data_IF_051232157596
#
_entry.id   IF_051232157596
#
_cell.length_a   1.000
_cell.length_b   1.000
_cell.length_c   1.000
_cell.angle_alpha   90.00
_cell.angle_beta   90.00
_cell.angle_gamma   90.00
#
_symmetry.space_group_name_H-M   'P 1'
#
loop_
_entity.id
_entity.type
_entity.pdbx_description
1 polymer ?
#
# COMPACT_ATOMS: atom_id res chain seq x y z
N UNK A 1 2.95 7.87 -34.07
CA UNK A 1 2.64 7.82 -32.60
C UNK A 1 1.01 8.37 -32.39
N UNK A 2 0.62 7.99 -32.03
CA UNK A 2 -1.35 8.44 -31.51
C UNK A 2 -0.80 9.23 -30.10
N UNK A 3 -0.90 10.38 -30.33
CA UNK A 3 -0.93 11.27 -29.01
C UNK A 3 -2.31 11.71 -28.38
N UNK A 4 -2.34 11.70 -27.32
CA UNK A 4 -3.82 11.69 -26.21
C UNK A 4 -3.18 13.17 -25.83
N UNK A 5 -4.33 13.58 -25.74
CA UNK A 5 -4.07 14.87 -24.63
C UNK A 5 -5.16 14.71 -23.30
N UNK A 6 -4.98 15.25 -22.04
CA UNK A 6 -5.58 15.35 -20.86
C UNK A 6 -5.24 16.77 -20.30
N UNK A 7 -6.36 16.52 -19.46
CA UNK A 7 -5.81 17.99 -18.14
C UNK A 7 -5.07 17.19 -17.05
N UNK A 8 -5.37 16.01 -16.86
CA UNK A 8 -4.53 15.31 -15.85
C UNK A 8 -4.04 13.51 -16.33
N UNK A 9 -3.09 12.86 -16.91
CA UNK A 9 -2.66 11.94 -16.66
C UNK A 9 -2.19 11.18 -15.56
N UNK A 10 -2.87 10.12 -15.13
CA UNK A 10 -2.78 9.18 -13.91
C UNK A 10 -1.99 7.73 -14.46
N UNK A 11 -1.06 7.92 -13.56
CA UNK A 11 -0.56 6.41 -13.97
C UNK A 11 -0.42 5.34 -12.90
N UNK A 12 -1.22 4.35 -12.94
CA UNK A 12 -1.66 3.27 -12.07
C UNK A 12 -3.23 3.28 -11.36
N UNK A 13 -4.00 2.72 -11.61
CA UNK A 13 -5.40 2.51 -11.19
C UNK A 13 -5.48 1.45 -10.02
N UNK A 14 -4.65 1.45 -9.07
CA UNK A 14 -4.74 0.68 -7.77
C UNK A 14 -5.57 1.88 -6.95
N UNK A 15 -5.75 1.86 -5.59
CA UNK A 15 -6.73 2.56 -4.48
C UNK A 15 -6.31 4.47 -4.66
N UNK A 16 -5.26 4.10 -4.82
CA UNK A 16 -4.26 5.94 -5.15
C UNK A 16 -4.72 6.18 -6.17
N UNK A 17 -4.68 5.98 -7.29
CA UNK A 17 -4.75 6.60 -8.58
C UNK A 17 -6.42 6.15 -9.15
N UNK A 18 -6.86 5.21 -8.61
CA UNK A 18 -8.52 5.38 -9.23
C UNK A 18 -9.18 6.66 -8.12
N UNK A 19 -8.57 6.38 -7.05
CA UNK A 19 -9.11 7.77 -5.88
C UNK A 19 -8.63 9.60 -6.50
N UNK A 20 -8.03 9.36 -6.96
CA UNK A 20 -7.20 10.47 -7.66
C UNK A 20 -8.14 10.78 -9.19
N UNK A 21 -8.17 9.64 -10.18
CA UNK A 21 -8.93 10.08 -11.10
C UNK A 21 -10.30 10.21 -10.98
N UNK A 22 -10.98 9.69 -9.84
CA UNK A 22 -12.59 10.29 -9.16
C UNK A 22 -12.48 11.78 -9.03
N UNK A 23 -11.49 12.01 -8.26
CA UNK A 23 -11.32 13.15 -7.86
C UNK A 23 -11.12 14.34 -8.83
N UNK A 24 -10.62 14.26 -9.50
CA UNK A 24 -10.08 15.29 -10.38
C UNK A 24 -10.84 15.16 -11.57
N UNK A 25 -11.70 14.14 -11.77
CA UNK A 25 -12.68 14.34 -13.00
C UNK A 25 -13.58 14.89 -12.29
N UNK A 26 -14.37 14.53 -11.08
CA UNK A 26 -15.38 15.46 -10.78
C UNK A 26 -15.45 17.06 -10.09
N UNK A 27 -14.03 17.01 -10.33
CA UNK A 27 -13.85 18.96 -10.27
C UNK A 27 -13.62 19.24 -11.62
N UNK A 28 -14.05 18.20 -12.72
CA UNK A 28 -14.14 19.10 -14.24
C UNK A 28 -13.09 18.49 -14.92
N UNK A 29 -11.86 18.03 -14.56
CA UNK A 29 -10.78 17.71 -15.52
C UNK A 29 -11.17 16.83 -16.47
N UNK A 30 -10.49 16.95 -17.64
CA UNK A 30 -10.16 15.68 -18.42
C UNK A 30 -9.19 15.22 -18.17
N UNK A 31 -9.73 13.72 -17.68
CA UNK A 31 -8.77 12.41 -16.93
C UNK A 31 -8.17 11.66 -17.95
N UNK A 32 -7.17 11.20 -18.30
CA UNK A 32 -6.54 9.92 -18.69
C UNK A 32 -5.97 9.18 -17.70
N UNK A 33 -6.60 7.63 -17.15
CA UNK A 33 -5.28 7.29 -16.03
C UNK A 33 -5.58 5.89 -16.76
N UNK A 34 -4.07 5.23 -16.69
CA UNK A 34 -3.59 4.26 -17.25
C UNK A 34 -3.13 3.08 -15.79
N UNK A 35 -3.32 1.75 -16.38
CA UNK A 35 -2.83 1.15 -15.46
C UNK A 35 -2.41 -0.29 -16.54
N UNK A 36 -1.30 -1.13 -15.95
CA UNK A 36 -0.17 -2.21 -17.03
C UNK A 36 -1.07 -3.42 -17.02
N UNK A 37 -1.93 -3.48 -15.81
CA UNK A 37 -3.01 -4.65 -15.28
C UNK A 37 -4.35 -4.40 -16.53
N UNK A 38 -4.25 -5.88 -16.90
CA UNK A 38 -5.47 -5.97 -18.00
C UNK A 38 -7.55 -5.63 -17.22
N UNK A 39 -7.48 -5.53 -16.17
CA UNK A 39 -8.45 -5.32 -14.95
C UNK A 39 -8.07 -4.80 -14.33
N UNK A 40 -8.70 -3.96 -13.31
CA UNK A 40 -9.05 -3.39 -11.64
C UNK A 40 -8.73 -4.70 -10.83
N UNK A 41 -8.12 -4.29 -9.91
CA UNK A 41 -7.95 -5.12 -9.07
C UNK A 41 -6.95 -6.56 -8.34
N UNK A 42 -7.21 -6.98 -10.50
CA UNK A 42 -6.49 -8.40 -10.59
C UNK A 42 -5.60 -8.25 -10.77
N UNK A 43 -4.00 -8.95 -10.94
CA UNK A 43 -3.66 -10.18 -9.38
C UNK A 43 -3.76 -9.06 -8.17
N UNK A 44 -4.11 -9.55 -7.33
CA UNK A 44 -5.00 -8.87 -5.69
C UNK A 44 -3.13 -9.11 -5.16
N UNK A 45 -2.26 -7.93 -4.84
CA UNK A 45 -1.29 -7.84 -4.44
C UNK A 45 -1.23 -7.35 -2.92
N UNK A 46 -1.76 -7.86 -1.92
CA UNK A 46 -2.90 -7.45 -0.65
C UNK A 46 -2.30 -8.18 0.53
N UNK A 47 -2.16 -8.08 1.87
CA UNK A 47 -3.11 -8.98 3.04
C UNK A 47 -4.41 -8.82 3.34
N UNK A 48 -5.20 -7.37 2.70
CA UNK A 48 -6.54 -7.24 2.60
C UNK A 48 -6.94 -6.83 3.54
N UNK A 49 -6.29 -6.47 4.84
CA UNK A 49 -6.87 -6.04 6.63
C UNK A 49 -6.48 -4.68 6.06
N UNK A 50 -7.63 -3.62 6.37
CA UNK A 50 -7.52 -2.52 7.27
C UNK A 50 -8.14 -2.16 8.79
N UNK A 51 -6.87 -1.66 9.28
CA UNK A 51 -7.36 -1.35 10.53
C UNK A 51 -8.49 -0.02 10.69
N UNK A 52 -9.65 -0.28 11.80
CA UNK A 52 -10.81 0.90 11.78
C UNK A 52 -9.83 2.22 11.99
N UNK A 53 -8.58 2.52 12.39
CA UNK A 53 -8.40 3.34 13.28
C UNK A 53 -7.58 4.60 12.09
N UNK A 54 -7.60 4.19 10.96
CA UNK A 54 -7.62 5.29 9.70
C UNK A 54 -8.88 5.17 9.09
N UNK A 55 -9.16 6.74 9.19
CA UNK A 55 -10.47 7.27 8.76
C UNK A 55 -10.80 7.05 7.38
N UNK A 56 -11.07 5.78 6.48
CA UNK A 56 -11.98 5.51 5.30
C UNK A 56 -13.22 5.53 5.56
N UNK A 57 -14.08 6.46 4.76
CA UNK A 57 -15.07 6.77 4.62
C UNK A 57 -15.92 5.40 4.90
N UNK A 58 -15.96 5.00 5.68
CA UNK A 58 -17.25 3.62 5.65
C UNK A 58 -17.89 3.41 4.47
N UNK A 59 -18.50 4.30 3.81
CA UNK A 59 -19.61 3.45 2.75
C UNK A 59 -18.75 3.06 1.38
N UNK A 60 -17.50 3.87 1.18
CA UNK A 60 -16.50 2.66 -0.05
C UNK A 60 -15.83 1.64 0.20
N UNK A 61 -16.38 1.25 1.84
CA UNK A 61 -15.75 0.12 2.17
C UNK A 61 -16.41 -0.92 2.52
N UNK A 62 -17.91 -0.44 2.96
CA UNK A 62 -18.37 -1.37 3.40
C UNK A 62 -18.98 -2.71 2.57
N UNK A 63 -18.76 -2.17 1.13
CA UNK A 63 -19.56 -2.95 -0.08
C UNK A 63 -18.45 -4.01 -0.08
N UNK A 64 -17.41 -3.66 0.18
CA UNK A 64 -16.24 -4.92 0.07
C UNK A 64 -15.54 -5.79 0.83
N UNK A 65 -16.34 -5.70 1.75
CA UNK A 65 -16.04 -5.96 3.33
C UNK A 65 -16.23 -7.24 3.29
N UNK A 66 -15.13 -8.54 3.79
CA UNK A 66 -15.62 -9.75 3.89
C UNK A 66 -15.51 -10.35 5.14
N UNK A 67 -15.09 -9.63 5.88
CA UNK A 67 -14.75 -9.82 7.57
C UNK A 67 -14.97 -8.76 8.64
N UNK A 68 -15.39 -8.45 9.53
CA UNK A 68 -15.15 -7.61 10.55
C UNK A 68 -13.80 -8.12 11.43
N UNK A 69 -12.62 -7.86 11.91
CA UNK A 69 -11.78 -8.41 13.21
C UNK A 69 -12.40 -7.26 13.94
N UNK A 70 -11.76 -7.69 15.02
CA UNK A 70 -12.07 -7.40 16.51
C UNK A 70 -10.81 -7.48 17.52
N UNK A 71 -9.62 -8.27 17.22
CA UNK A 71 -8.62 -8.43 17.79
C UNK A 71 -7.35 -8.42 17.03
N UNK A 72 -6.06 -8.42 17.82
CA UNK A 72 -5.07 -8.75 17.34
C UNK A 72 -4.10 -9.67 18.43
N UNK A 73 -3.97 -10.66 18.13
CA UNK A 73 -3.16 -12.23 18.64
C UNK A 73 -1.43 -11.55 18.14
N UNK A 74 -0.97 -11.47 18.98
CA UNK A 74 0.26 -11.22 18.39
C UNK A 74 1.67 -12.74 19.46
N UNK A 75 2.20 -13.05 18.43
CA UNK A 75 3.24 -14.58 19.07
C UNK A 75 4.48 -13.98 19.08
N UNK A 76 5.48 -13.67 19.89
CA UNK A 76 6.73 -12.87 19.66
C UNK A 76 7.99 -14.24 20.55
N UNK A 77 8.34 -14.59 19.29
CA UNK A 77 8.57 -16.01 19.33
C UNK A 77 8.32 -17.46 19.64
N UNK A 78 8.50 -18.38 21.03
CA UNK A 78 8.07 -19.10 21.66
C UNK A 78 7.13 -18.48 23.14
N UNK A 79 6.67 -17.32 23.10
CA UNK A 79 6.39 -16.84 24.27
C UNK A 79 4.34 -17.05 23.91
N UNK A 80 4.31 -17.16 25.32
CA UNK A 80 2.31 -17.14 25.33
C UNK A 80 2.32 -15.90 24.00
N UNK A 81 0.86 -16.00 23.67
CA UNK A 81 0.09 -15.33 22.78
C UNK A 81 -0.74 -13.53 23.90
N UNK A 82 0.48 -12.47 23.00
CA UNK A 82 -0.11 -11.35 23.90
C UNK A 82 -1.43 -11.11 23.05
N UNK A 83 -2.66 -11.18 23.42
CA UNK A 83 -3.79 -10.02 22.90
C UNK A 83 -4.27 -9.15 23.12
N UNK A 84 -4.46 -7.90 22.33
CA UNK A 84 -5.23 -6.89 22.52
C UNK A 84 -6.71 -7.20 21.71
N UNK A 85 -7.48 -7.26 22.64
CA UNK A 85 -8.81 -7.77 22.41
C UNK A 85 -9.75 -6.41 22.01
N UNK A 86 -9.02 -5.48 21.58
CA UNK A 86 -10.15 -3.92 20.86
C UNK A 86 -8.83 -3.47 20.31
N UNK A 87 -8.63 -4.24 19.00
CA UNK A 87 -7.98 -3.95 17.89
C UNK A 87 -8.95 -3.87 16.31
N UNK A 88 -10.41 -3.24 16.12
CA UNK A 88 -10.81 -3.26 15.31
C UNK A 88 -10.53 -3.01 13.92
N UNK A 89 -10.87 -3.24 13.06
CA UNK A 89 -10.70 -3.54 11.76
C UNK A 89 -11.49 -4.46 10.48
N UNK A 90 -11.22 -4.17 9.52
CA UNK A 90 -12.03 -5.18 8.38
C UNK A 90 -11.23 -5.96 7.16
N UNK A 91 -11.36 -7.46 7.20
CA UNK A 91 -10.67 -7.51 5.60
C UNK A 91 -11.49 -7.67 4.59
N UNK A 92 -10.83 -6.80 3.55
CA UNK A 92 -11.45 -6.68 2.00
C UNK A 92 -11.44 -7.58 1.40
N UNK A 93 -12.19 -7.60 0.11
CA UNK A 93 -11.88 -7.85 -1.30
C UNK A 93 -11.45 -7.04 -1.81
N UNK A 94 -10.01 -7.24 -2.27
CA UNK A 94 -9.35 -6.32 -3.15
C UNK A 94 -9.94 -6.10 -4.26
N UNK A 95 -10.37 -6.83 -4.96
CA UNK A 95 -10.72 -7.46 -6.55
C UNK A 95 -12.05 -6.37 -6.46
N UNK A 96 -12.52 -6.15 -5.44
CA UNK A 96 -14.11 -5.88 -5.65
C UNK A 96 -13.93 -4.48 -5.35
N UNK A 97 -13.17 -4.43 -3.82
CA UNK A 97 -12.49 -2.82 -3.88
C UNK A 97 -12.40 -1.97 -5.13
N UNK A 98 -11.18 -2.72 -5.76
CA UNK A 98 -10.54 -1.66 -6.45
C UNK A 98 -11.16 -1.32 -7.47
N UNK A 99 -12.10 -2.44 -8.29
CA UNK A 99 -12.84 -2.20 -9.08
C UNK A 99 -13.80 -1.20 -8.94
N UNK A 100 -14.40 -1.13 -8.07
CA UNK A 100 -15.67 -0.09 -7.06
C UNK A 100 -15.39 1.11 -7.44
N UNK A 101 -13.61 1.54 -6.74
CA UNK A 101 -13.10 2.96 -7.08
C UNK A 101 -13.04 3.30 -8.67
N UNK A 102 -12.67 2.20 -9.79
CA UNK A 102 -12.50 2.75 -10.72
C UNK A 102 -13.55 3.01 -11.32
N UNK A 103 -14.75 2.02 -10.91
CA UNK A 103 -16.16 2.20 -11.36
C UNK A 103 -16.46 3.78 -11.06
N UNK A 104 -16.49 4.16 -9.83
CA UNK A 104 -16.25 5.35 -9.20
C UNK A 104 -15.54 6.68 -10.51
N UNK A 105 -14.62 6.53 -10.69
CA UNK A 105 -13.38 7.30 -11.26
C UNK A 105 -14.45 7.46 -12.98
N UNK A 106 -14.67 6.06 -13.45
CA UNK A 106 -15.42 6.08 -14.73
C UNK A 106 -16.62 6.95 -14.69
N UNK A 107 -17.58 6.75 -13.58
CA UNK A 107 -18.41 7.84 -13.54
C UNK A 107 -18.54 8.96 -13.34
N UNK A 108 -17.64 9.45 -12.87
CA UNK A 108 -16.74 10.61 -12.88
C UNK A 108 -16.53 11.59 -13.66
N UNK A 109 -16.38 10.74 -15.07
CA UNK A 109 -15.96 11.29 -16.64
C UNK A 109 -14.52 10.75 -17.24
N UNK A 110 -13.85 10.18 -15.65
CA UNK A 110 -12.09 9.52 -15.84
C UNK A 110 -11.95 8.23 -17.16
N UNK A 111 -11.38 9.11 -18.15
CA UNK A 111 -10.66 8.02 -18.93
C UNK A 111 -10.28 6.61 -18.41
N UNK A 112 -10.31 5.42 -18.00
CA UNK A 112 -9.64 4.71 -17.30
C UNK A 112 -9.32 3.46 -18.41
N UNK A 113 -8.25 3.20 -18.39
CA UNK A 113 -7.31 2.52 -19.89
C UNK A 113 -6.56 1.34 -19.23
N UNK A 114 -6.77 0.11 -19.13
CA UNK A 114 -6.33 -1.11 -18.94
C UNK A 114 -5.26 -1.22 -19.80
N UNK A 115 -4.18 -2.49 -19.75
CA UNK A 115 -3.08 -3.30 -20.44
C UNK A 115 -2.60 -2.44 -20.96
N UNK A 116 -2.35 -0.76 -20.22
CA UNK A 116 -1.21 0.31 -20.82
C UNK A 116 -0.64 0.34 -19.90
N UNK A 117 0.49 -0.03 -19.96
CA UNK A 117 2.31 -0.09 -19.77
C UNK A 117 2.83 1.39 -20.09
N UNK A 118 3.08 1.91 -18.82
CA UNK A 118 4.26 3.35 -18.87
C UNK A 118 5.65 3.07 -19.29
N UNK A 119 6.55 3.44 -20.35
CA UNK A 119 7.41 3.52 -20.24
C UNK A 119 8.81 4.36 -19.23
N UNK A 120 7.80 5.74 -19.13
CA UNK A 120 8.86 6.44 -18.60
C UNK A 120 7.99 8.06 -18.48
N UNK A 121 8.17 9.06 -18.16
CA UNK A 121 7.45 10.37 -18.01
C UNK A 121 9.14 10.88 -18.78
N UNK A 122 9.01 12.04 -20.17
CA UNK A 122 9.81 12.69 -20.23
C UNK A 122 10.67 13.54 -19.40
N UNK A 123 11.35 14.31 -19.90
CA UNK A 123 11.87 15.61 -19.33
C UNK A 123 10.98 16.46 -19.54
N UNK A 124 10.21 16.68 -20.67
CA UNK A 124 9.06 17.67 -21.05
C UNK A 124 7.52 17.53 -20.25
N UNK A 125 7.45 16.16 -19.45
CA UNK A 125 6.44 15.93 -18.68
C UNK A 125 5.37 14.95 -19.27
N UNK A 126 5.35 14.61 -20.50
CA UNK A 126 4.85 13.70 -21.49
C UNK A 126 5.19 12.28 -20.91
N UNK A 127 4.33 11.30 -20.89
CA UNK A 127 3.90 9.82 -20.65
C UNK A 127 3.98 8.58 -21.55
N UNK A 128 4.93 8.32 -21.46
CA UNK A 128 5.38 7.91 -22.96
C UNK A 128 5.28 6.06 -22.53
N UNK A 129 3.73 5.52 -23.34
CA UNK A 129 3.92 4.15 -23.18
C UNK A 129 4.41 3.10 -23.78
N UNK A 130 4.85 1.94 -23.66
CA UNK A 130 5.67 0.51 -23.94
C UNK A 130 5.29 0.66 -25.50
N UNK A 131 3.95 0.95 -25.92
CA UNK A 131 3.31 0.55 -27.56
C UNK A 131 3.82 2.04 -28.50
N UNK A 132 4.57 2.58 -28.04
CA UNK A 132 4.61 3.94 -28.37
C UNK A 132 3.93 5.45 -28.56
N UNK A 133 2.74 5.11 -27.61
CA UNK A 133 1.81 6.33 -27.31
C UNK A 133 2.32 7.09 -26.40
N UNK A 134 1.91 8.66 -26.23
CA UNK A 134 2.24 9.47 -25.80
C UNK A 134 1.39 10.26 -25.38
N UNK A 135 1.14 10.14 -23.93
CA UNK A 135 0.41 11.23 -23.45
C UNK A 135 0.85 12.57 -22.77
N UNK A 136 0.20 13.98 -22.85
CA UNK A 136 0.65 15.44 -22.78
C UNK A 136 -0.65 15.32 -21.88
N UNK A 137 0.28 16.18 -20.74
CA UNK A 137 -1.05 16.60 -19.82
C UNK A 137 -0.43 17.86 -19.04
N UNK A 138 -1.25 18.86 -18.16
CA UNK A 138 -0.72 19.77 -17.51
C UNK A 138 -0.09 18.98 -15.95
N UNK A 139 -1.16 18.03 -15.46
CA UNK A 139 -0.78 16.95 -14.50
C UNK A 139 -0.31 15.71 -14.19
N UNK A 140 0.71 15.37 -13.95
CA UNK A 140 0.49 13.56 -13.83
C UNK A 140 1.04 13.19 -12.74
N UNK A 141 0.14 12.33 -12.42
CA UNK A 141 0.00 12.24 -10.52
C UNK A 141 0.48 10.02 -11.04
N UNK A 142 1.39 10.21 -10.16
CA UNK A 142 2.41 8.86 -9.80
C UNK A 142 1.44 7.83 -9.22
N UNK A 143 0.70 7.03 -9.15
CA UNK A 143 -0.30 6.36 -8.49
C UNK A 143 0.28 4.83 -8.45
N UNK A 144 1.79 4.55 -9.09
CA UNK A 144 2.24 3.55 -9.95
C UNK A 144 3.31 2.60 -9.12
N UNK A 145 2.92 2.66 -7.97
CA UNK A 145 3.50 1.45 -6.57
C UNK A 145 4.81 2.16 -6.33
N UNK A 146 5.38 1.07 -5.14
CA UNK A 146 6.58 1.29 -4.59
C UNK A 146 7.96 1.71 -5.51
N UNK A 147 7.84 1.08 -6.50
CA UNK A 147 9.05 1.11 -7.51
C UNK A 147 8.65 2.25 -8.63
N UNK A 148 8.00 3.34 -8.85
CA UNK A 148 7.34 4.47 -9.15
C UNK A 148 7.96 4.68 -10.06
N UNK A 149 7.81 5.15 -11.52
CA UNK A 149 8.28 5.12 -12.68
C UNK A 149 8.55 7.01 -12.71
N UNK A 150 7.21 7.20 -12.28
CA UNK A 150 7.06 9.14 -12.24
C UNK A 150 7.45 9.51 -11.04
N UNK A 151 7.92 8.61 -9.77
CA UNK A 151 8.54 9.79 -8.95
C UNK A 151 10.21 9.58 -9.57
N UNK A 152 10.61 8.75 -10.39
CA UNK A 152 11.93 8.66 -10.72
C UNK A 152 12.17 9.79 -11.82
N UNK A 153 11.27 10.08 -12.01
CA UNK A 153 11.49 11.22 -13.26
C UNK A 153 12.06 12.96 -12.40
N UNK A 154 11.64 12.60 -11.23
CA UNK A 154 11.45 14.30 -10.31
C UNK A 154 12.32 13.61 -9.96
N UNK A 155 13.20 12.22 -9.73
CA UNK A 155 14.12 12.56 -8.55
C UNK A 155 13.58 11.82 -7.10
N UNK A 156 12.80 11.15 -6.96
CA UNK A 156 12.02 10.70 -5.69
C UNK A 156 11.66 9.43 -5.88
N UNK A 157 12.48 8.23 -4.99
CA UNK A 157 11.97 6.93 -4.94
C UNK A 157 11.93 6.39 -3.56
N UNK A 158 11.35 5.52 -3.44
CA UNK A 158 11.57 4.47 -2.31
C UNK A 158 12.67 3.83 -2.11
N UNK A 159 13.46 4.02 -1.19
CA UNK A 159 15.03 3.50 -0.94
C UNK A 159 14.61 2.18 -0.08
N UNK A 160 14.18 2.31 0.57
CA UNK A 160 13.96 1.17 1.71
C UNK A 160 12.15 0.62 1.33
N UNK A 161 12.26 -0.63 0.86
CA UNK A 161 11.60 -1.79 0.73
C UNK A 161 11.21 -3.16 1.34
N UNK A 162 10.26 -3.38 1.48
CA UNK A 162 9.77 -4.99 2.62
C UNK A 162 9.71 -5.82 1.47
N UNK A 163 10.12 -7.08 1.06
CA UNK A 163 9.49 -8.04 0.54
C UNK A 163 8.50 -8.84 1.13
N UNK A 164 7.80 -9.21 0.16
CA UNK A 164 6.49 -10.01 0.67
C UNK A 164 6.04 -11.48 0.09
N UNK A 165 5.48 -12.20 0.91
CA UNK A 165 5.06 -13.49 0.33
C UNK A 165 4.16 -13.95 0.96
N UNK A 166 2.69 -14.12 0.39
CA UNK A 166 1.65 -14.91 1.29
C UNK A 166 1.07 -15.84 0.10
N UNK A 167 0.60 -16.62 0.98
CA UNK A 167 -0.42 -17.77 0.86
C UNK A 167 -2.11 -17.58 1.10
N UNK A 168 -2.87 -18.07 -0.09
CA UNK A 168 -4.48 -18.76 0.92
C UNK A 168 -5.08 -19.58 0.98
N UNK A 169 -4.95 -19.82 2.08
CA UNK A 169 -5.46 -20.84 2.40
C UNK A 169 -6.49 -21.37 3.69
N UNK A 170 -6.93 -22.67 3.61
CA UNK A 170 -8.47 -22.55 4.42
C UNK A 170 -8.05 -22.48 5.94
N UNK A 171 -9.55 -21.79 6.16
CA UNK A 171 -9.06 -22.24 8.25
C UNK A 171 -9.89 -23.70 8.51
N UNK A 172 -9.66 -24.10 9.69
CA UNK A 172 -10.34 -25.18 10.06
C UNK A 172 -11.74 -24.64 11.20
N UNK A 173 -12.08 -23.36 11.37
CA UNK A 173 -12.31 -22.87 12.74
C UNK A 173 -12.66 -21.39 12.21
N UNK A 174 -13.41 -20.56 12.42
CA UNK A 174 -13.59 -19.37 12.38
C UNK A 174 -13.11 -18.55 13.22
N UNK A 175 -12.27 -17.48 12.73
CA UNK A 175 -11.40 -16.46 13.63
C UNK A 175 -11.62 -15.36 13.17
N UNK A 176 -11.54 -14.13 14.08
CA UNK A 176 -11.95 -13.21 14.69
C UNK A 176 -10.88 -12.29 14.33
N UNK A 177 -9.74 -12.60 14.85
CA UNK A 177 -8.61 -11.67 15.14
C UNK A 177 -7.28 -11.70 14.23
N UNK A 178 -6.50 -10.95 13.88
CA UNK A 178 -5.45 -10.91 13.14
C UNK A 178 -4.20 -11.56 13.69
N UNK A 179 -3.71 -12.22 13.39
CA UNK A 179 -2.45 -12.82 13.94
C UNK A 179 -0.98 -12.66 13.48
N UNK A 180 -0.20 -12.23 14.53
CA UNK A 180 1.05 -11.32 14.12
C UNK A 180 2.29 -12.24 14.57
N UNK A 181 3.14 -12.62 13.97
CA UNK A 181 4.29 -13.69 14.09
C UNK A 181 5.61 -12.47 13.97
N UNK A 182 6.38 -12.51 15.21
CA UNK A 182 7.23 -11.76 15.34
C UNK A 182 8.20 -12.79 15.88
N UNK A 183 9.60 -12.69 15.26
CA UNK A 183 10.18 -13.57 15.30
C UNK A 183 11.76 -13.53 14.57
N UNK A 184 13.03 -13.49 15.31
CA UNK A 184 14.27 -12.96 14.75
C UNK A 184 14.53 -14.11 13.35
N UNK A 185 13.85 -14.83 13.03
CA UNK A 185 13.99 -15.97 11.96
C UNK A 185 12.91 -14.84 11.08
N UNK A 186 12.47 -13.93 10.95
CA UNK A 186 11.82 -13.22 10.13
C UNK A 186 12.31 -12.06 9.68
N UNK A 187 13.45 -11.35 9.28
CA UNK A 187 14.45 -10.71 9.54
C UNK A 187 13.65 -9.34 8.60
N UNK A 188 13.63 -8.42 9.62
CA UNK A 188 13.21 -7.13 9.13
C UNK A 188 11.60 -6.86 8.90
N UNK A 189 10.75 -7.52 9.07
CA UNK A 189 9.54 -7.77 8.96
C UNK A 189 8.76 -8.82 9.59
N UNK A 190 7.80 -9.44 9.63
CA UNK A 190 6.88 -9.96 10.44
C UNK A 190 5.86 -11.03 9.34
N UNK A 191 5.75 -12.11 10.32
CA UNK A 191 4.89 -13.36 9.56
C UNK A 191 3.25 -12.74 9.91
N UNK A 192 2.23 -12.72 9.09
CA UNK A 192 0.80 -12.92 9.37
C UNK A 192 0.06 -13.85 9.05
N UNK A 193 -1.17 -14.10 10.21
CA UNK A 193 -2.67 -15.33 9.33
C UNK A 193 -3.86 -14.25 9.41
N UNK A 194 -4.42 -13.53 8.66
CA UNK A 194 -5.73 -12.79 8.60
C UNK A 194 -7.10 -13.64 8.03
N UNK A 195 -7.53 -13.47 8.59
CA UNK A 195 -8.92 -14.45 8.53
C UNK A 195 -9.70 -13.52 7.27
N UNK A 196 -10.17 -14.46 6.34
CA UNK A 196 -10.83 -13.96 5.12
C UNK A 196 -12.32 -14.82 5.33
N UNK A 197 -13.30 -14.83 5.95
CA UNK A 197 -14.06 -15.79 5.97
C UNK A 197 -13.80 -17.40 6.48
N UNK A 198 -14.16 -18.41 4.95
CA UNK A 198 -13.42 -19.59 5.33
C UNK A 198 -12.00 -19.86 5.10
N UNK A 199 -11.58 -18.80 4.36
CA UNK A 199 -9.75 -18.91 3.73
C UNK A 199 -9.24 -18.15 5.63
N UNK A 200 -7.43 -17.72 5.06
CA UNK A 200 -6.67 -16.62 5.69
C UNK A 200 -5.64 -16.58 4.46
N UNK A 201 -5.59 -15.49 4.66
CA UNK A 201 -4.13 -14.65 3.92
C UNK A 201 -3.06 -15.26 5.08
N UNK A 202 -2.63 -16.31 4.80
CA UNK A 202 -0.81 -16.69 5.21
C UNK A 202 0.19 -16.58 4.69
N UNK A 203 1.45 -14.88 5.24
CA UNK A 203 2.22 -14.73 4.46
C UNK A 203 3.17 -14.06 5.76
N UNK A 204 4.61 -13.64 4.88
CA UNK A 204 5.27 -12.90 5.75
C UNK A 204 6.16 -11.75 4.92
N UNK A 205 6.86 -10.69 5.50
CA UNK A 205 7.52 -9.64 5.19
C UNK A 205 8.94 -9.72 5.56
N UNK A 206 10.12 -9.40 4.66
CA UNK A 206 11.66 -9.81 5.54
C UNK A 206 12.36 -8.32 4.31
N UNK A 207 13.11 -7.71 4.96
CA UNK A 207 14.05 -7.29 4.19
C UNK A 207 14.92 -7.96 2.86
N UNK A 208 15.25 -6.78 1.62
CA UNK A 208 15.56 -7.14 0.82
C UNK A 208 16.52 -8.68 0.99
N UNK A 209 17.47 -8.42 1.66
CA UNK A 209 18.64 -9.32 1.70
C UNK A 209 18.11 -10.99 2.28
N UNK A 210 16.82 -10.92 3.03
CA UNK A 210 16.17 -12.33 3.34
C UNK A 210 15.18 -12.42 2.41
N UNK A 211 15.10 -12.16 1.22
CA UNK A 211 14.09 -12.21 -0.03
C UNK A 211 13.85 -13.40 -0.44
N UNK A 212 15.34 -14.53 -0.32
CA UNK A 212 15.59 -15.93 -0.93
C UNK A 212 14.78 -16.23 0.06
N UNK A 213 14.70 -16.59 1.85
CA UNK A 213 13.81 -17.50 2.41
C UNK A 213 12.68 -17.22 2.48
N UNK A 214 11.61 -15.94 1.63
CA UNK A 214 10.51 -16.18 2.23
C UNK A 214 9.95 -16.96 1.84
N UNK A 215 9.80 -17.91 0.59
CA UNK A 215 9.59 -19.22 0.40
C UNK A 215 9.48 -20.14 1.55
N UNK A 216 10.58 -20.24 2.56
CA UNK A 216 10.64 -20.88 3.62
C UNK A 216 10.38 -20.80 4.64
N UNK A 217 10.22 -19.45 4.61
CA UNK A 217 9.43 -18.89 5.85
C UNK A 217 8.73 -19.16 5.90
N UNK A 218 7.44 -18.62 5.26
CA UNK A 218 6.22 -18.77 4.51
C UNK A 218 5.46 -20.29 4.75
N UNK A 219 6.32 -21.39 4.15
CA UNK A 219 6.01 -22.89 4.43
C UNK A 219 6.02 -23.52 5.74
N UNK A 220 7.18 -22.78 6.54
CA UNK A 220 7.06 -23.29 7.90
C UNK A 220 6.33 -23.01 8.77
N UNK A 221 6.02 -21.43 9.05
CA UNK A 221 4.92 -21.13 9.16
C UNK A 221 3.44 -21.40 9.18
N UNK A 222 3.08 -22.02 7.59
CA UNK A 222 2.06 -22.56 7.32
C UNK A 222 2.10 -23.92 8.05
N UNK A 223 3.40 -25.37 8.26
CA UNK A 223 3.56 -26.25 8.49
C UNK A 223 2.87 -26.05 10.28
N UNK A 224 3.70 -24.87 11.16
CA UNK A 224 3.21 -24.88 12.31
C UNK A 224 1.76 -24.67 12.52
N UNK A 225 1.42 -24.10 11.63
CA UNK A 225 -0.33 -23.45 11.84
C UNK A 225 -1.33 -24.65 11.48
N UNK A 226 -0.50 -25.63 10.52
CA UNK A 226 -1.23 -27.05 10.27
C UNK A 226 -1.02 -28.48 11.15
N UNK A 227 -0.01 -27.99 12.14
CA UNK A 227 -0.24 -29.30 12.96
C UNK A 227 -0.39 -28.78 14.23
N UNK A 228 -0.84 -27.13 14.54
CA UNK A 228 -1.82 -26.47 15.31
C UNK A 228 -3.60 -26.92 14.97
N UNK A 229 -3.62 -27.47 13.78
CA UNK A 229 -5.05 -27.97 13.57
C UNK A 229 -5.82 -26.45 13.07
N UNK A 230 -4.90 -25.30 12.86
CA UNK A 230 -5.80 -23.91 12.38
C UNK A 230 -6.67 -24.12 11.06
N UNK A 231 -5.13 -24.26 10.12
CA UNK A 231 -5.38 -24.19 8.85
C UNK A 231 -5.42 -25.58 7.99
N UNK A 232 -6.03 -25.51 6.29
CA UNK A 232 -5.95 -26.59 5.90
C UNK A 232 -4.52 -26.90 5.21
N UNK A 233 -4.08 -27.64 4.50
CA UNK A 233 -2.93 -28.08 3.42
C UNK A 233 -3.10 -27.42 2.42
N UNK A 234 -4.01 -27.33 1.68
CA UNK A 234 -4.36 -26.64 0.62
C UNK A 234 -3.95 -25.53 0.01
N UNK A 235 -3.19 -24.82 -0.42
CA UNK A 235 -2.83 -23.85 -0.92
C UNK A 235 -3.57 -23.09 -2.22
N UNK A 236 -4.30 -22.49 -1.77
CA UNK A 236 -5.46 -21.94 -2.92
C UNK A 236 -5.15 -20.94 -3.48
N UNK A 237 -3.53 -19.90 -3.47
CA UNK A 237 -3.35 -18.74 -4.58
C UNK A 237 -2.27 -18.34 -3.61
N UNK A 238 -1.48 -17.79 -4.45
CA UNK A 238 -0.29 -17.05 -4.06
C UNK A 238 0.35 -16.20 -4.63
N UNK A 239 0.33 -14.92 -3.68
CA UNK A 239 0.96 -13.54 -3.82
C UNK A 239 2.02 -12.82 -3.47
N UNK A 240 2.23 -11.76 -3.56
CA UNK A 240 3.39 -11.07 -3.16
C UNK A 240 3.99 -10.31 -3.75
N UNK A 241 4.72 -8.95 -3.13
CA UNK A 241 5.13 -7.85 -3.65
C UNK A 241 6.44 -7.10 -2.79
N UNK A 242 6.59 -5.74 -3.28
CA UNK A 242 7.16 -4.94 -2.72
C UNK A 242 6.54 -3.96 -1.96
N UNK A 243 6.72 -3.45 -0.10
CA UNK A 243 6.42 -2.16 0.17
C UNK A 243 7.11 -1.55 0.55
N UNK A 244 6.83 -0.05 0.50
CA UNK A 244 7.76 0.67 0.83
C UNK A 244 7.66 1.01 2.38
N UNK A 245 9.23 1.21 2.97
CA UNK A 245 9.18 1.28 4.59
C UNK A 245 9.88 2.42 5.09
N UNK A 246 10.20 3.05 4.18
CA UNK A 246 11.50 4.40 4.29
C UNK A 246 10.60 5.43 4.83
N UNK A 247 9.29 5.67 4.69
CA UNK A 247 8.51 6.67 5.21
C UNK A 247 7.93 7.54 3.65
N UNK A 248 7.85 8.86 3.84
CA UNK A 248 7.14 9.63 2.91
C UNK A 248 8.40 10.35 1.84
N UNK A 249 8.12 10.03 0.82
CA UNK A 249 9.55 10.78 0.16
C UNK A 249 8.83 11.94 -0.61
N UNK A 250 9.27 13.15 -1.51
CA UNK A 250 8.83 14.06 -1.83
C UNK A 250 7.87 13.94 -2.67
N UNK A 251 6.69 14.60 -2.43
CA UNK A 251 5.52 13.93 -3.31
C UNK A 251 5.23 14.83 -4.37
N UNK A 252 5.87 15.77 -4.80
CA UNK A 252 5.80 16.10 -5.69
C UNK A 252 6.95 16.80 -6.27
N UNK A 253 6.97 17.54 -7.64
CA UNK A 253 8.21 17.65 -8.46
C UNK A 253 7.51 18.27 -10.06
N UNK A 254 8.55 19.04 -11.03
CA UNK A 254 8.34 19.09 -12.19
C UNK A 254 8.82 18.05 -12.95
N UNK A 255 8.79 18.15 -14.19
CA UNK A 255 9.22 17.50 -15.72
C UNK A 255 8.53 18.83 -16.72
N UNK A 256 9.58 19.02 -16.87
CA UNK A 256 9.53 20.90 -17.51
C UNK A 256 8.25 21.86 -17.56
N UNK A 257 7.52 21.67 -18.01
CA UNK A 257 6.21 22.36 -17.18
C UNK A 257 5.06 21.88 -16.83
N UNK A 258 5.20 20.38 -16.91
CA UNK A 258 3.97 19.69 -15.99
C UNK A 258 4.74 19.63 -14.46
N UNK A 259 3.56 19.64 -13.95
CA UNK A 259 3.40 19.00 -12.52
C UNK A 259 3.36 17.78 -11.96
N UNK A 260 4.13 17.00 -11.46
CA UNK A 260 3.96 15.91 -11.28
C UNK A 260 4.02 15.11 -9.48
N UNK A 261 2.63 15.00 -8.92
CA UNK A 261 2.11 14.41 -7.67
C UNK A 261 2.47 12.84 -7.79
N UNK A 262 2.72 12.52 -6.55
CA UNK A 262 2.84 10.84 -6.25
C UNK A 262 2.02 11.04 -5.29
N UNK A 263 1.21 9.67 -5.38
CA UNK A 263 0.26 9.14 -4.24
C UNK A 263 -0.17 7.70 -4.14
N UNK A 264 -0.19 7.20 -2.60
CA UNK A 264 -0.05 6.00 -2.02
C UNK A 264 1.62 5.45 -1.48
N UNK A 265 1.49 4.26 -1.89
CA UNK A 265 2.42 3.55 -2.54
C UNK A 265 3.90 4.21 -2.92
N UNK A 266 3.63 5.05 -4.06
CA UNK A 266 4.81 5.95 -4.82
C UNK A 266 5.25 7.14 -4.09
N UNK A 267 4.27 7.11 -3.03
CA UNK A 267 4.70 8.48 -2.25
C UNK A 267 5.18 7.84 -1.17
N UNK A 268 5.43 6.86 -0.66
CA UNK A 268 5.77 6.03 0.52
C UNK A 268 5.23 6.02 1.32
N UNK A 269 3.79 5.93 1.32
CA UNK A 269 2.70 6.28 2.44
C UNK A 269 2.51 5.02 3.17
N UNK A 270 2.62 3.88 2.53
CA UNK A 270 3.06 3.13 3.91
C UNK A 270 3.30 2.85 5.01
N UNK A 271 2.99 2.45 5.95
CA UNK A 271 3.40 2.25 7.46
C UNK A 271 4.61 1.67 7.32
N UNK A 272 6.18 2.13 7.97
CA UNK A 272 6.91 1.58 7.77
C UNK A 272 7.03 0.00 8.86
N UNK A 273 5.72 -0.16 9.98
CA UNK A 273 6.27 -1.33 10.63
C UNK A 273 5.15 -2.25 10.24
N UNK A 274 3.71 -1.37 9.90
CA UNK A 274 2.97 -2.79 9.51
C UNK A 274 2.67 -2.98 8.11
N UNK A 275 3.10 -1.93 7.45
CA UNK A 275 2.66 -2.59 5.60
C UNK A 275 1.21 -2.13 5.32
N UNK A 276 0.56 -1.35 6.19
CA UNK A 276 -0.77 -0.71 6.41
C UNK A 276 -0.56 0.42 5.54
N UNK A 277 -1.60 0.33 3.96
CA UNK A 277 -1.69 1.29 2.92
C UNK A 277 -2.83 1.42 2.26
N UNK A 278 -3.87 0.85 2.57
CA UNK A 278 -4.66 1.44 1.32
C UNK A 278 -5.79 2.63 1.58
N UNK A 279 -5.66 2.79 2.77
CA UNK A 279 -6.39 3.95 3.44
C UNK A 279 -5.34 4.89 3.27
N UNK A 280 -3.98 5.01 3.36
CA UNK A 280 -3.00 6.15 3.41
C UNK A 280 -2.85 6.43 1.13
N UNK A 281 -3.67 5.29 0.54
CA UNK A 281 -4.09 5.40 -0.96
C UNK A 281 -4.65 6.22 -0.98
N UNK A 282 -5.82 6.06 -0.55
CA UNK A 282 -6.95 6.67 -1.38
C UNK A 282 -7.24 8.07 -0.28
N UNK A 283 -6.82 8.42 0.79
CA UNK A 283 -6.84 10.08 1.31
C UNK A 283 -5.66 10.36 0.14
N UNK A 284 -4.37 10.15 0.25
CA UNK A 284 -3.15 10.53 -0.86
C UNK A 284 -3.99 10.87 -2.04
N UNK A 285 -4.77 10.25 -2.54
CA UNK A 285 -5.13 9.76 -4.13
C UNK A 285 -6.01 10.92 -4.34
N UNK A 286 -7.25 10.86 -3.53
CA UNK A 286 -8.14 12.33 -2.93
C UNK A 286 -7.27 13.65 -3.21
N UNK A 287 -6.24 13.37 -2.36
CA UNK A 287 -5.72 14.94 -2.35
C UNK A 287 -5.07 15.31 -3.40
N UNK A 288 -4.27 14.69 -4.53
CA UNK A 288 -3.50 14.41 -5.46
C UNK A 288 -4.52 14.92 -6.56
N UNK A 289 -5.82 14.41 -6.75
CA UNK A 289 -6.47 15.05 -7.36
C UNK A 289 -7.17 16.04 -7.37
N UNK A 290 -7.16 16.57 -5.90
CA UNK A 290 -7.97 18.39 -5.41
C UNK A 290 -6.53 18.98 -5.88
N UNK A 291 -5.41 18.86 -5.80
CA UNK A 291 -4.29 20.14 -6.25
C UNK A 291 -4.16 19.72 -7.19
N UNK A 292 -4.18 18.74 -8.27
CA UNK A 292 -4.36 18.52 -9.94
C UNK A 292 -5.71 19.37 -10.64
N UNK A 293 -6.47 19.33 -9.80
CA UNK A 293 -7.45 20.33 -10.51
C UNK A 293 -7.46 21.96 -10.18
N UNK A 294 -6.95 22.16 -9.30
CA UNK A 294 -6.37 23.36 -8.60
C UNK A 294 -5.40 24.16 -9.42
N UNK A 295 -4.42 23.42 -9.89
CA UNK A 295 -3.40 23.76 -10.70
C UNK A 295 -4.05 23.73 -12.11
N UNK A 296 -4.94 22.99 -12.33
CA UNK A 296 -5.62 23.13 -13.85
C UNK A 296 -6.23 24.16 -13.95
N UNK A 297 -7.21 24.67 -12.88
CA UNK A 297 -7.85 25.58 -12.75
C UNK A 297 -6.92 26.96 -12.81
N UNK A 298 -6.12 27.04 -12.93
CA UNK A 298 -4.81 28.08 -13.18
C UNK A 298 -4.30 28.69 -11.51
N UNK A 299 -4.44 27.83 -10.46
CA UNK A 299 -4.16 28.03 -8.95
C UNK A 299 -2.53 27.86 -9.05
N UNK A 300 -2.43 28.94 -8.12
CA UNK A 300 -0.24 28.92 -7.77
C UNK A 300 -0.10 27.85 -7.12
N UNK A 301 -0.68 27.10 -6.23
CA UNK A 301 -0.16 25.82 -5.82
C UNK A 301 0.38 24.75 -6.53
N UNK A 302 1.85 24.93 -6.50
CA UNK A 302 3.03 23.81 -7.52
C UNK A 302 2.80 22.67 -6.75
N UNK A 303 2.25 22.04 -5.88
CA UNK A 303 2.58 20.79 -5.04
C UNK A 303 2.69 21.01 -3.30
N UNK A 304 3.52 22.26 -3.17
CA UNK A 304 3.73 22.55 -1.86
C UNK A 304 2.17 22.27 -0.88
N UNK A 305 1.30 22.82 -0.95
CA UNK A 305 0.10 22.19 -0.23
C UNK A 305 -0.15 21.06 0.01
N UNK A 306 -0.20 20.36 -1.58
CA UNK A 306 -0.46 18.66 -0.83
C UNK A 306 0.67 18.65 0.00
N UNK A 307 1.62 18.60 -0.39
CA UNK A 307 2.96 17.87 0.22
C UNK A 307 2.58 17.88 1.87
N UNK A 308 2.50 19.55 2.14
CA UNK A 308 2.14 20.43 3.83
C UNK A 308 0.62 19.63 4.55
N UNK A 309 -0.55 18.99 3.37
CA UNK A 309 -1.78 18.45 3.61
C UNK A 309 -1.48 16.20 4.22
N UNK A 310 -0.18 16.20 3.06
CA UNK A 310 0.23 14.74 3.33
C UNK A 310 0.94 14.56 4.79
N UNK A 311 2.09 16.12 5.05
CA UNK A 311 2.46 15.47 6.27
C UNK A 311 1.59 16.33 7.24
N UNK A 312 0.83 16.84 7.31
CA UNK A 312 -0.26 16.89 8.38
C UNK A 312 -0.99 15.82 8.16
N UNK A 313 -1.01 14.61 7.82
CA UNK A 313 -2.24 13.77 8.06
C UNK A 313 -1.59 12.61 8.51
N UNK A 314 -0.20 12.23 7.72
CA UNK A 314 0.71 10.71 7.95
C UNK A 314 1.63 11.14 8.41
N UNK A 315 2.22 12.81 8.63
CA UNK A 315 4.05 12.58 9.38
C UNK A 315 4.11 12.22 10.68
N UNK A 316 3.57 12.50 10.98
CA UNK A 316 3.77 12.02 12.96
C UNK A 316 3.65 10.66 13.05
N UNK A 317 2.77 9.71 12.24
CA UNK A 317 2.59 7.81 12.21
C UNK A 317 3.47 7.64 11.73
N UNK A 318 4.25 8.35 10.59
CA UNK A 318 5.41 7.64 9.33
C UNK A 318 6.23 7.70 10.11
N UNK A 319 7.10 9.27 10.58
CA UNK A 319 7.74 9.66 11.27
C UNK A 319 8.35 8.26 12.73
N UNK A 320 7.03 8.03 13.49
CA UNK A 320 7.11 7.32 14.74
C UNK A 320 7.71 5.87 14.11
N UNK A 321 6.62 5.47 12.98
CA UNK A 321 6.97 3.79 12.50
C UNK A 321 7.90 3.35 11.87
N UNK A 322 8.68 4.82 11.42
CA UNK A 322 10.19 5.08 10.82
C UNK A 322 11.41 4.65 11.92
N UNK A 323 11.19 5.59 12.70
CA UNK A 323 12.21 5.31 13.99
C UNK A 323 11.94 3.92 14.56
N UNK A 324 10.95 3.59 14.67
CA UNK A 324 10.84 2.60 15.49
C UNK A 324 11.16 1.26 14.60
N UNK A 325 11.26 1.37 13.07
CA UNK A 325 11.58 0.10 12.10
C UNK A 325 13.39 0.44 12.09
N UNK A 326 13.90 1.43 12.51
CA UNK A 326 15.18 1.83 12.23
C UNK A 326 16.27 1.56 13.56
N UNK A 327 15.21 1.62 14.67
CA UNK A 327 15.88 0.99 15.79
C UNK A 327 16.05 -0.50 15.93
N UNK A 328 14.96 -1.52 15.54
CA UNK A 328 14.84 -2.42 15.25
C UNK A 328 16.28 -2.89 14.50
N UNK A 329 16.28 -2.67 13.21
CA UNK A 329 17.04 -2.81 12.37
C UNK A 329 18.62 -2.42 12.45
N UNK A 330 19.05 -1.70 13.61
CA UNK A 330 20.04 -1.53 14.53
C UNK A 330 20.27 -2.25 15.12
N UNK A 331 19.63 -2.88 15.86
CA UNK A 331 19.82 -3.81 17.24
C UNK A 331 20.09 -5.38 16.02
N UNK A 332 19.07 -5.55 15.09
CA UNK A 332 19.33 -6.90 14.23
C UNK A 332 20.70 -6.60 13.31
N UNK A 333 21.55 -5.54 13.17
CA UNK A 333 23.03 -5.68 12.96
C UNK A 333 23.96 -6.47 13.79
N UNK A 334 23.58 -5.80 14.72
CA UNK A 334 24.61 -5.86 16.19
C UNK A 334 24.24 -7.53 16.92
N UNK A 335 23.07 -8.45 16.19
CA UNK A 335 22.98 -9.38 16.98
C UNK A 335 21.24 -9.59 16.80
N UNK A 336 20.88 -11.11 17.02
CA UNK A 336 19.20 -11.20 16.99
C UNK A 336 18.87 -10.56 17.66
N UNK A 337 17.77 -9.74 17.69
CA UNK A 337 16.56 -8.80 18.19
C UNK A 337 16.02 -9.58 19.43
N UNK A 338 16.33 -9.52 20.20
CA UNK A 338 15.78 -9.90 21.93
C UNK A 338 13.93 -9.69 21.57
N UNK A 339 12.97 -10.74 22.68
CA UNK A 339 11.65 -10.51 22.75
C UNK A 339 11.35 -8.78 22.93
N UNK A 340 12.49 -8.34 23.63
CA UNK A 340 11.79 -7.20 24.20
C UNK A 340 12.03 -6.32 23.05
N UNK A 341 13.16 -6.17 22.46
CA UNK A 341 13.24 -5.47 21.30
C UNK A 341 12.56 -5.58 20.20
N UNK A 342 11.51 -6.72 19.36
CA UNK A 342 10.29 -7.10 18.96
C UNK A 342 9.28 -6.73 19.08
N UNK A 343 8.80 -6.23 20.89
CA UNK A 343 7.66 -5.88 21.75
C UNK A 343 7.55 -4.51 21.18
N UNK A 344 8.96 -3.47 21.60
CA UNK A 344 9.17 -2.50 21.08
C UNK A 344 9.20 -1.58 20.02
N UNK A 345 9.46 -2.55 18.84
CA UNK A 345 9.29 -2.97 17.52
C UNK A 345 7.61 -2.80 16.91
N UNK A 346 6.63 -3.29 18.03
CA UNK A 346 5.15 -3.56 17.38
C UNK A 346 4.15 -2.45 18.38
N UNK A 347 2.79 -2.22 16.86
CA UNK A 347 2.02 -1.20 17.48
C UNK A 347 1.08 -1.55 18.39
N UNK A 348 1.62 -3.05 18.97
CA UNK A 348 0.47 -3.71 20.04
C UNK A 348 0.81 -3.34 21.38
N UNK A 349 1.92 -2.90 21.46
CA UNK A 349 2.84 -2.94 22.94
C UNK A 349 3.29 -1.37 23.34
N UNK A 350 2.99 -0.87 24.80
CA UNK A 350 2.91 0.31 25.06
C UNK A 350 4.46 1.20 24.63
N UNK A 351 5.47 0.55 24.46
CA UNK A 351 6.37 0.64 24.47
C UNK A 351 7.09 1.39 22.66
N UNK A 352 5.96 0.83 21.90
CA UNK A 352 6.00 1.47 21.13
C UNK A 352 5.43 2.86 20.50
N UNK A 353 4.76 3.20 21.33
CA UNK A 353 4.21 4.93 21.47
C UNK A 353 4.73 5.11 22.91
N UNK A 354 5.58 5.27 23.30
CA UNK A 354 6.70 5.77 23.76
C UNK A 354 7.34 6.80 23.37
N UNK A 355 7.72 7.88 24.02
CA UNK A 355 8.73 8.98 23.33
C UNK A 355 9.80 8.67 23.10
#
# INVERSE_FOLDING_TARGET
MTTGRADVVIVGLGPAGASAAAEAARRGCRVIAIDRRREAGRPVQCAEFVPAMIGLDVREVAAAVRQPIRAMHTYVEDDAVDVVPRFPGQMLDRADFDARLVAQAATAGAQCRFGCRMRRVTRDGEVELCDGTVLAARVVIGADGPRSLAGRAIGHRNAELVETRQITVTLNAPHEATDIFLACNIPGGYGWLFPKGPVANLGAGVSPHARSRLAEIVRTLHHRLQAEGRVGSTVLGMTGGPIPVGGMVGPWGRAGATLVLLAGDAAGLANPVTGAGIAAAVASGRLAGECAARFVGGGTDDGEEYEDELRSVFGSALERAHSRRRALAGIAERGAPDKAALRRGWIAYPEYWAA
#
